data_IF_996581871857
#
_entry.id   IF_996581871857
#
_cell.length_a   1.000
_cell.length_b   1.000
_cell.length_c   1.000
_cell.angle_alpha   90.00
_cell.angle_beta   90.00
_cell.angle_gamma   90.00
#
_symmetry.space_group_name_H-M   'P 1'
#
loop_
_entity.id
_entity.type
_entity.pdbx_description
1 polymer ?
#
# COMPACT_ATOMS: atom_id res chain seq x y z
N UNK A 1 -17.62 -62.99 14.02
CA UNK A 1 -17.37 -61.93 14.17
C UNK A 1 -16.38 -60.97 13.63
N UNK A 2 -15.46 -61.42 12.75
CA UNK A 2 -14.20 -60.74 12.42
C UNK A 2 -13.95 -59.83 11.36
N UNK A 3 -14.90 -60.24 10.00
CA UNK A 3 -15.03 -59.73 9.04
C UNK A 3 -15.68 -57.96 9.27
N UNK A 4 -16.74 -57.83 10.14
CA UNK A 4 -17.34 -56.30 10.01
C UNK A 4 -16.65 -55.28 10.24
N UNK A 5 -15.74 -55.46 11.31
CA UNK A 5 -14.83 -54.64 11.48
C UNK A 5 -13.66 -53.90 10.32
N UNK A 6 -13.57 -54.20 9.32
CA UNK A 6 -12.06 -53.96 8.26
C UNK A 6 -13.28 -53.27 7.43
N UNK A 7 -14.61 -52.93 7.65
CA UNK A 7 -14.85 -51.97 6.44
C UNK A 7 -15.37 -50.45 7.48
N UNK A 8 -15.33 -50.83 8.08
CA UNK A 8 -15.55 -49.30 9.31
C UNK A 8 -14.29 -48.40 9.61
N UNK A 9 -13.29 -49.19 9.62
CA UNK A 9 -12.05 -48.42 10.04
C UNK A 9 -11.74 -48.23 8.61
N UNK A 10 -11.86 -48.25 7.36
CA UNK A 10 -11.56 -47.26 6.18
C UNK A 10 -12.31 -46.61 5.67
N UNK A 11 -13.55 -46.27 5.90
CA UNK A 11 -14.56 -45.09 5.84
C UNK A 11 -14.10 -44.25 6.81
N UNK A 12 -13.51 -44.45 7.68
CA UNK A 12 -13.71 -43.04 9.05
C UNK A 12 -11.92 -42.33 8.32
N UNK A 13 -11.25 -43.15 8.12
CA UNK A 13 -9.74 -42.89 8.16
C UNK A 13 -10.18 -41.76 6.47
N UNK A 14 -10.68 -42.06 5.81
CA UNK A 14 -11.10 -41.21 4.54
C UNK A 14 -11.49 -40.48 4.55
N UNK A 15 -12.89 -39.92 5.47
CA UNK A 15 -13.17 -38.28 5.71
C UNK A 15 -12.68 -37.57 6.78
N UNK A 16 -11.57 -38.07 7.43
CA UNK A 16 -11.02 -37.66 8.28
C UNK A 16 -9.81 -37.14 7.40
N UNK A 17 -9.03 -37.28 6.31
CA UNK A 17 -8.28 -37.34 5.79
C UNK A 17 -8.93 -35.82 4.86
N UNK A 18 -10.12 -36.51 4.37
CA UNK A 18 -10.84 -35.03 3.22
C UNK A 18 -10.84 -33.93 4.01
N UNK A 19 -11.68 -34.03 5.72
CA UNK A 19 -11.32 -32.81 5.96
C UNK A 19 -10.24 -32.34 6.70
N UNK A 20 -9.27 -33.20 7.10
CA UNK A 20 -7.37 -32.30 6.71
C UNK A 20 -7.37 -31.57 6.11
N UNK A 21 -7.43 -32.13 4.57
CA UNK A 21 -7.26 -31.80 3.22
C UNK A 21 -7.95 -30.62 3.12
N UNK A 22 -9.42 -30.29 3.55
CA UNK A 22 -9.95 -29.17 3.13
C UNK A 22 -9.93 -28.56 4.26
N UNK A 23 -9.24 -28.67 5.63
CA UNK A 23 -8.74 -28.09 6.61
C UNK A 23 -7.47 -26.96 6.44
N UNK A 24 -6.84 -28.02 5.35
CA UNK A 24 -5.00 -27.19 5.01
C UNK A 24 -5.51 -26.36 3.69
N UNK A 25 -6.74 -26.31 3.01
CA UNK A 25 -6.75 -25.62 2.35
C UNK A 25 -7.09 -23.76 2.43
N UNK A 26 -8.00 -24.21 3.67
CA UNK A 26 -7.94 -22.54 4.36
C UNK A 26 -6.52 -22.48 5.13
N UNK A 27 -5.30 -22.83 4.98
CA UNK A 27 -4.20 -22.21 5.60
C UNK A 27 -3.47 -20.96 4.65
N UNK A 28 -4.28 -19.68 5.41
CA UNK A 28 -3.46 -18.66 5.08
C UNK A 28 -3.02 -18.28 4.02
N UNK A 29 -3.86 -18.32 2.88
CA UNK A 29 -3.68 -17.11 1.59
C UNK A 29 -2.67 -15.62 2.77
N UNK A 30 -1.80 -15.98 2.69
CA UNK A 30 -1.29 -14.36 2.94
C UNK A 30 -1.64 -13.48 2.42
N UNK A 31 -2.65 -12.65 2.32
CA UNK A 31 -3.11 -11.64 1.39
C UNK A 31 -1.99 -10.58 1.02
N UNK A 32 -1.75 -10.42 0.17
CA UNK A 32 -0.09 -9.64 -0.54
C UNK A 32 -0.96 -8.07 -0.24
N UNK A 33 -0.61 -7.71 0.99
CA UNK A 33 -0.68 -6.53 1.43
C UNK A 33 -1.08 -5.40 -0.36
N UNK A 34 -0.36 -5.52 -1.04
CA UNK A 34 -0.43 -4.56 -1.81
C UNK A 34 -0.90 -5.42 -3.39
N UNK A 35 -1.48 -5.26 -4.04
CA UNK A 35 -2.21 -5.93 -4.95
C UNK A 35 -2.20 -4.89 -6.25
N UNK A 36 -1.29 -4.98 -6.96
CA UNK A 36 -0.81 -4.46 -8.45
C UNK A 36 -2.13 -4.78 -10.06
N UNK A 37 -2.69 -4.06 -9.13
CA UNK A 37 -4.29 -3.65 -10.34
C UNK A 37 -4.29 -3.45 -12.07
N UNK A 38 -2.59 -4.11 -12.48
CA UNK A 38 -2.60 -3.84 -13.91
C UNK A 38 -2.85 -2.27 -14.65
N UNK A 39 -2.80 -1.63 -13.93
CA UNK A 39 -3.92 0.05 -14.34
C UNK A 39 -2.71 0.83 -14.44
N UNK A 40 -1.39 0.83 -13.67
CA UNK A 40 -0.68 1.85 -13.14
C UNK A 40 -1.16 2.44 -12.07
N UNK A 41 -1.86 1.41 -11.15
CA UNK A 41 -2.22 1.55 -9.76
C UNK A 41 -2.00 0.01 -8.77
N UNK A 42 -1.86 0.70 -7.44
CA UNK A 42 -1.71 -0.43 -6.62
C UNK A 42 -2.75 -0.24 -5.47
N UNK A 43 -3.56 -1.15 -4.54
CA UNK A 43 -4.34 -1.02 -3.58
C UNK A 43 -3.73 -1.52 -2.41
N UNK A 44 -3.43 -0.43 -1.95
CA UNK A 44 -3.28 -1.23 0.08
C UNK A 44 -4.11 -1.51 0.85
N UNK A 45 -4.26 -3.16 0.82
CA UNK A 45 -5.36 -3.51 1.48
C UNK A 45 -5.36 -3.64 3.05
N UNK A 46 -4.11 -3.32 3.54
CA UNK A 46 -4.06 -3.18 4.77
C UNK A 46 -5.15 -2.92 5.92
N UNK A 47 -5.29 -3.98 7.13
CA UNK A 47 -7.00 -3.24 7.64
C UNK A 47 -6.52 -2.29 9.06
N UNK A 48 -4.79 -2.46 9.05
CA UNK A 48 -4.36 -2.21 10.70
C UNK A 48 -4.58 -0.07 10.10
N UNK A 49 -4.18 0.10 8.89
CA UNK A 49 -4.17 1.63 8.65
C UNK A 49 -4.85 1.79 7.95
N UNK A 50 -5.34 3.35 7.91
CA UNK A 50 -6.10 3.84 6.85
C UNK A 50 -6.90 2.96 5.76
N UNK A 51 -7.96 2.49 6.24
CA UNK A 51 -8.59 1.09 5.04
C UNK A 51 -8.95 1.45 3.91
N UNK A 52 -8.46 1.00 2.66
CA UNK A 52 -8.77 1.41 1.28
C UNK A 52 -8.04 2.63 0.67
N UNK A 53 -6.59 2.14 0.64
CA UNK A 53 -5.65 3.08 -0.35
C UNK A 53 -6.04 2.25 -1.75
N UNK A 54 -5.40 3.47 -2.46
CA UNK A 54 -5.02 3.43 -3.84
C UNK A 54 -3.86 4.03 -3.99
N UNK A 55 -2.87 3.59 -4.28
CA UNK A 55 -1.58 4.33 -4.81
C UNK A 55 -1.22 4.29 -6.48
N UNK A 56 -0.19 4.69 -6.35
CA UNK A 56 0.06 5.18 -8.11
C UNK A 56 1.31 4.11 -8.23
N UNK A 57 1.91 3.51 -9.20
CA UNK A 57 2.76 2.28 -9.38
C UNK A 57 3.64 2.73 -9.33
N UNK A 58 4.26 3.78 -10.28
CA UNK A 58 5.19 4.40 -10.09
C UNK A 58 4.85 5.75 -8.88
N UNK A 59 5.72 5.48 -7.74
CA UNK A 59 6.12 6.37 -6.69
C UNK A 59 6.28 7.92 -7.50
N UNK A 60 6.92 8.03 -8.06
CA UNK A 60 7.23 9.69 -8.52
C UNK A 60 6.73 10.02 -10.08
N UNK A 61 5.74 9.78 -10.36
CA UNK A 61 4.67 9.70 -11.68
C UNK A 61 4.84 11.06 -11.80
N UNK A 62 5.31 12.22 -11.20
CA UNK A 62 4.91 13.82 -11.66
C UNK A 62 6.40 14.18 -11.64
N UNK A 63 7.30 13.69 -11.51
CA UNK A 63 8.36 14.27 -10.35
C UNK A 63 8.83 15.04 -9.45
N UNK A 64 9.55 16.02 -9.29
CA UNK A 64 9.97 16.27 -8.06
C UNK A 64 9.14 17.99 -8.26
N UNK A 65 8.31 17.97 -7.36
CA UNK A 65 7.21 19.59 -7.00
C UNK A 65 7.50 20.16 -5.91
N UNK A 66 7.12 21.86 -6.57
CA UNK A 66 7.00 22.30 -4.96
C UNK A 66 5.69 22.04 -3.73
N UNK A 67 5.30 21.92 -3.15
CA UNK A 67 4.19 21.84 -2.30
C UNK A 67 2.96 22.27 -2.73
N UNK A 68 3.04 23.40 -3.03
CA UNK A 68 2.16 24.21 -3.69
C UNK A 68 1.72 23.66 -5.04
N UNK A 69 2.97 23.48 -6.10
CA UNK A 69 2.57 22.93 -7.51
C UNK A 69 1.97 21.72 -7.20
N UNK A 70 2.10 20.82 -6.56
CA UNK A 70 1.17 19.76 -6.49
C UNK A 70 -0.32 19.33 -6.16
N UNK A 71 -0.92 20.34 -5.55
CA UNK A 71 -2.49 20.75 -5.68
C UNK A 71 -2.66 20.90 -7.15
N UNK A 72 -1.98 21.80 -8.12
CA UNK A 72 -2.14 22.48 -9.26
C UNK A 72 -1.90 20.75 -10.31
N UNK A 73 -1.16 20.76 -9.90
CA UNK A 73 -0.88 19.43 -10.91
C UNK A 73 -1.75 18.13 -10.47
N UNK A 74 -2.37 18.15 -9.56
CA UNK A 74 -3.34 16.29 -9.02
C UNK A 74 -4.64 17.02 -10.05
N UNK A 75 -5.04 18.16 -10.07
CA UNK A 75 -6.20 18.78 -11.06
C UNK A 75 -6.50 17.65 -12.40
N UNK A 76 -5.27 17.88 -12.67
CA UNK A 76 -5.40 17.66 -14.03
C UNK A 76 -4.57 16.34 -13.91
N UNK A 77 -3.98 15.67 -13.07
CA UNK A 77 -3.29 14.12 -13.18
C UNK A 77 -4.33 12.88 -13.44
N UNK A 78 -3.88 12.15 -13.82
CA UNK A 78 -4.97 11.15 -14.30
C UNK A 78 -3.87 9.94 -14.41
N UNK A 79 -4.30 8.52 -14.16
CA UNK A 79 -3.62 6.88 -14.59
C UNK A 79 -4.64 6.47 -15.31
N UNK A 80 -4.69 5.70 -16.05
CA UNK A 80 -5.64 5.18 -16.92
C UNK A 80 -7.23 5.51 -16.66
N UNK A 81 -7.37 7.12 -16.70
CA UNK A 81 -8.92 7.67 -16.56
C UNK A 81 -9.05 7.91 -15.08
N UNK A 82 -8.61 7.47 -14.34
CA UNK A 82 -8.73 6.99 -12.37
C UNK A 82 -7.63 8.98 -12.22
N UNK A 83 -8.36 9.82 -11.55
CA UNK A 83 -8.38 11.06 -10.89
C UNK A 83 -8.66 11.10 -10.14
N UNK A 84 -8.43 11.74 -8.92
CA UNK A 84 -8.73 12.45 -7.54
C UNK A 84 -7.71 12.05 -6.65
N UNK A 85 -6.63 12.48 -7.17
CA UNK A 85 -5.06 12.19 -6.42
C UNK A 85 -4.97 12.84 -5.84
N UNK A 86 -4.34 13.00 -4.11
CA UNK A 86 -3.96 13.34 -3.19
C UNK A 86 -2.25 13.80 -2.93
N UNK A 87 -1.86 14.33 -1.66
CA UNK A 87 -0.91 13.98 -0.94
C UNK A 87 -1.48 12.89 -0.08
N UNK A 88 -0.65 12.17 0.52
CA UNK A 88 -0.55 11.13 1.53
C UNK A 88 -0.05 12.00 2.72
N UNK A 89 -1.22 11.53 4.21
CA UNK A 89 -0.54 12.27 4.86
C UNK A 89 0.83 11.62 5.44
N UNK A 90 1.34 11.88 6.55
CA UNK A 90 2.62 11.29 7.17
C UNK A 90 2.46 9.76 8.09
N UNK A 91 1.24 9.71 7.90
CA UNK A 91 1.34 8.50 8.39
C UNK A 91 0.73 7.34 7.63
N UNK A 92 -0.03 7.64 6.54
CA UNK A 92 -0.12 7.12 5.23
C UNK A 92 1.36 6.54 4.55
N UNK A 93 2.39 7.51 4.41
CA UNK A 93 3.57 7.74 3.62
C UNK A 93 4.09 6.46 4.48
N UNK A 94 4.50 6.63 6.02
CA UNK A 94 5.27 6.27 7.30
C UNK A 94 4.75 4.67 6.84
N UNK A 95 3.22 4.44 6.66
CA UNK A 95 3.36 3.24 6.73
C UNK A 95 3.50 2.33 5.29
N UNK A 96 3.14 3.12 4.18
CA UNK A 96 4.10 1.68 3.03
C UNK A 96 5.18 2.07 2.98
N UNK A 97 5.99 3.08 3.31
CA UNK A 97 7.62 2.82 3.65
C UNK A 97 8.42 1.57 4.53
N UNK A 98 7.53 1.16 5.56
CA UNK A 98 7.77 0.29 6.79
C UNK A 98 6.94 -1.46 5.89
N UNK A 99 5.67 -0.97 5.06
CA UNK A 99 5.02 -2.21 4.79
C UNK A 99 5.72 -2.83 3.14
N UNK A 100 7.00 -1.54 2.70
CA UNK A 100 7.56 -2.51 1.17
C UNK A 100 8.12 -3.13 1.84
N UNK A 101 9.13 -3.70 3.10
CA UNK A 101 10.20 -4.35 3.63
C UNK A 101 9.91 -5.76 3.10
N UNK A 102 8.26 -6.27 3.26
CA UNK A 102 8.16 -7.42 2.84
C UNK A 102 7.85 -7.78 1.51
N UNK A 103 8.37 -6.96 0.42
CA UNK A 103 8.20 -6.79 -0.92
C UNK A 103 6.92 -5.87 -1.51
N UNK A 104 7.15 -5.89 -2.67
CA UNK A 104 6.00 -4.42 -3.55
C UNK A 104 5.70 -4.30 -4.81
N UNK A 105 4.98 -4.44 -5.19
CA UNK A 105 4.73 -3.82 -6.77
C UNK A 105 5.63 -2.61 -7.13
N UNK A 106 5.81 -1.41 -6.52
CA UNK A 106 5.87 -0.05 -6.32
C UNK A 106 7.55 -0.27 -7.61
N UNK A 107 6.77 1.04 -8.06
CA UNK A 107 8.50 1.07 -8.95
C UNK A 107 8.58 2.44 -8.95
N UNK A 108 9.70 2.87 -9.47
CA UNK A 108 10.36 4.20 -9.27
C UNK A 108 10.10 4.95 -7.52
N UNK A 109 10.96 4.02 -6.96
CA UNK A 109 10.52 4.73 -5.47
C UNK A 109 12.42 5.32 -5.73
N UNK A 110 11.94 6.55 -5.38
CA UNK A 110 13.45 7.89 -5.02
C UNK A 110 13.43 7.50 -3.54
N UNK A 111 15.45 7.38 -3.56
CA UNK A 111 16.23 7.28 -2.38
C UNK A 111 16.15 9.11 -1.55
N UNK A 112 14.79 9.85 -1.94
CA UNK A 112 14.59 11.46 -1.27
C UNK A 112 13.39 11.73 -0.51
N UNK A 113 13.49 12.86 -0.41
CA UNK A 113 11.62 13.09 0.32
C UNK A 113 10.92 13.26 -0.17
N UNK A 114 9.93 13.06 0.13
CA UNK A 114 8.21 12.73 -0.19
C UNK A 114 7.56 13.53 0.31
N UNK A 115 6.89 14.33 -0.29
CA UNK A 115 5.78 15.17 0.40
C UNK A 115 4.87 14.65 1.29
N UNK A 116 4.20 14.79 2.26
CA UNK A 116 2.93 14.63 2.69
C UNK A 116 2.09 15.94 2.75
N UNK A 117 0.60 15.80 3.02
CA UNK A 117 -0.57 16.61 3.10
C UNK A 117 -0.60 17.66 4.80
N UNK A 118 0.80 17.07 5.03
CA UNK A 118 0.79 18.21 7.00
C UNK A 118 1.51 19.77 6.59
N UNK A 119 1.09 20.01 7.09
CA UNK A 119 1.51 21.58 7.21
C UNK A 119 1.94 21.73 8.66
N UNK A 120 3.13 22.42 8.62
CA UNK A 120 3.65 23.22 9.76
C UNK A 120 3.02 24.45 11.06
N UNK A 121 1.99 24.13 11.37
CA UNK A 121 1.40 25.66 11.92
C UNK A 121 2.51 26.06 12.63
N UNK A 122 3.38 26.16 13.51
CA UNK A 122 4.41 27.21 13.51
C UNK A 122 5.22 28.13 12.55
N UNK A 123 5.68 27.41 11.48
CA UNK A 123 6.15 27.76 10.61
C UNK A 123 5.21 27.68 8.93
N UNK A 124 4.20 28.50 8.48
CA UNK A 124 3.74 28.75 7.57
C UNK A 124 4.76 28.40 6.58
N UNK A 125 5.63 28.46 5.92
CA UNK A 125 6.77 28.17 4.96
C UNK A 125 7.35 26.72 5.06
N UNK A 126 6.61 25.74 5.87
CA UNK A 126 7.07 24.85 6.08
C UNK A 126 5.42 23.44 5.36
N UNK A 127 6.15 22.40 5.22
CA UNK A 127 5.32 21.28 5.04
C UNK A 127 5.95 20.05 5.34
N UNK A 128 5.60 19.00 5.74
CA UNK A 128 5.41 17.75 6.34
C UNK A 128 6.34 16.97 4.81
N UNK A 129 7.75 16.28 5.35
CA UNK A 129 7.84 15.21 4.76
C UNK A 129 8.39 13.73 5.15
N UNK A 130 8.70 12.99 4.11
CA UNK A 130 9.21 11.82 4.95
C UNK A 130 10.34 11.73 3.67
N UNK A 131 11.98 11.30 4.35
CA UNK A 131 12.91 10.43 3.50
C UNK A 131 12.53 8.65 3.33
N UNK A 132 12.44 8.75 1.84
CA UNK A 132 12.49 7.08 1.52
C UNK A 132 13.79 6.56 1.78
N UNK A 133 14.80 7.12 1.92
CA UNK A 133 16.26 6.03 2.43
C UNK A 133 16.30 6.07 3.74
N UNK A 134 15.45 6.37 4.68
CA UNK A 134 15.57 6.03 6.24
C UNK A 134 14.15 6.14 6.82
N UNK A 135 13.30 6.86 6.44
CA UNK A 135 11.70 6.44 7.06
C UNK A 135 11.57 8.03 8.06
N UNK A 136 12.88 8.76 7.97
CA UNK A 136 12.76 9.97 8.81
C UNK A 136 11.82 10.94 8.16
N UNK A 137 10.45 11.22 8.84
CA UNK A 137 9.81 12.46 8.81
C UNK A 137 10.23 13.93 9.61
N UNK A 138 10.03 14.84 8.59
CA UNK A 138 10.68 16.04 8.79
C UNK A 138 9.78 17.37 8.31
N UNK A 139 9.70 18.45 8.36
CA UNK A 139 9.58 19.47 7.88
C UNK A 139 10.58 20.43 6.98
N UNK A 140 10.33 20.88 5.89
CA UNK A 140 11.07 21.90 4.98
C UNK A 140 10.14 22.39 4.14
N UNK A 141 11.40 23.64 3.09
CA UNK A 141 10.62 24.75 2.67
C UNK A 141 9.63 24.20 1.71
N UNK A 142 8.49 24.71 1.59
CA UNK A 142 7.42 24.54 0.16
C UNK A 142 7.96 25.11 -0.84
N UNK A 143 9.16 25.82 -0.60
CA UNK A 143 9.41 26.43 -2.25
C UNK A 143 10.60 25.27 -3.09
N UNK A 144 10.84 24.25 -1.97
CA UNK A 144 11.59 23.18 -2.94
C UNK A 144 11.27 22.56 -3.21
N UNK A 145 11.74 21.91 -4.34
CA UNK A 145 11.17 20.38 -5.34
C UNK A 145 11.21 18.90 -4.72
N UNK A 146 10.21 18.15 -4.10
CA UNK A 146 10.55 17.05 -3.81
C UNK A 146 9.87 15.77 -4.22
N UNK A 147 9.96 14.72 -4.43
CA UNK A 147 9.05 13.50 -4.48
C UNK A 147 7.36 13.92 -3.79
N UNK A 148 6.54 13.30 -5.35
CA UNK A 148 5.38 13.11 -4.89
C UNK A 148 4.47 12.04 -5.04
N UNK A 149 4.20 11.34 -3.91
CA UNK A 149 3.67 9.77 -4.27
C UNK A 149 2.16 9.97 -3.73
N UNK A 150 1.34 10.26 -5.42
CA UNK A 150 -0.15 10.43 -5.20
C UNK A 150 -0.77 9.13 -4.32
N UNK A 151 -1.82 9.36 -3.81
CA UNK A 151 -2.52 8.36 -3.52
C UNK A 151 -4.02 8.93 -2.92
N UNK A 152 -4.81 8.01 -2.76
CA UNK A 152 -6.63 8.05 -3.09
C UNK A 152 -6.89 7.24 -2.23
N UNK A 153 -8.15 7.38 -1.65
CA UNK A 153 -9.42 6.35 -1.33
C UNK A 153 -9.20 5.47 -2.43
N UNK A 154 -9.70 4.17 -1.91
CA UNK A 154 -9.86 2.98 -2.83
C UNK A 154 -11.78 3.18 -2.66
N UNK A 155 -12.25 2.33 -4.29
CA UNK A 155 -13.55 1.84 -4.03
C UNK A 155 -13.92 1.05 -3.85
#
# INVERSE_FOLDING_TARGET
>A
MRKMWRKLFTTSAMTFMLCMTWLVITSEAQAERFVDNGNGTVTDTDTDTVTGLMWTKSANPLGELTWNETFTRFSSFSISGIGGWRLPSIGEIDAIYHAMSGGHPFTDVQSTLYWSSETNVRFPDYAGTINMSNGDWGNVSRHRAFGVWPVRASQ
#
